data_IF_319009175476
#
_entry.id   IF_319009175476
#
_cell.length_a   1.000
_cell.length_b   1.000
_cell.length_c   1.000
_cell.angle_alpha   90.00
_cell.angle_beta   90.00
_cell.angle_gamma   90.00
#
_symmetry.space_group_name_H-M   'P 1'
#
loop_
_entity.id
_entity.type
_entity.pdbx_description
1 polymer ?
#
# COMPACT_ATOMS: atom_id res chain seq x y z
N UNK A 1 13.65 9.27 -1.37
CA UNK A 1 12.75 7.72 -1.35
C UNK A 1 12.28 7.00 -2.51
N UNK A 2 11.20 7.82 -3.12
CA UNK A 2 10.68 7.14 -4.06
C UNK A 2 11.56 6.58 -5.34
N UNK A 3 12.49 7.33 -5.42
CA UNK A 3 13.20 7.18 -6.79
C UNK A 3 14.35 6.26 -6.20
N UNK A 4 14.79 5.87 -5.30
CA UNK A 4 15.65 4.76 -4.40
C UNK A 4 14.95 3.36 -4.49
N UNK A 5 13.65 3.40 -4.34
CA UNK A 5 12.44 2.19 -4.69
C UNK A 5 12.73 1.86 -6.21
N UNK A 6 12.77 2.67 -7.06
CA UNK A 6 12.86 2.94 -8.25
C UNK A 6 13.92 2.44 -8.98
N UNK A 7 15.09 2.47 -8.26
CA UNK A 7 16.15 1.85 -9.00
C UNK A 7 16.94 0.69 -8.19
N UNK A 8 16.54 0.72 -7.33
CA UNK A 8 16.78 -0.69 -6.28
C UNK A 8 15.24 -2.16 -7.29
N UNK A 9 14.32 -1.30 -7.51
CA UNK A 9 13.69 -2.73 -8.30
C UNK A 9 13.76 -3.00 -9.70
N UNK A 10 14.40 -1.79 -10.28
CA UNK A 10 15.15 -2.03 -11.86
C UNK A 10 13.41 -2.01 -12.80
N UNK A 11 12.52 -0.69 -12.11
CA UNK A 11 11.41 -0.47 -12.59
C UNK A 11 11.11 0.39 -13.92
N UNK A 12 11.15 -0.44 -14.97
CA UNK A 12 11.28 0.07 -16.75
C UNK A 12 9.86 1.06 -16.79
N UNK A 13 9.00 1.02 -16.16
CA UNK A 13 7.67 2.17 -16.54
C UNK A 13 7.57 2.42 -14.45
N UNK A 14 8.51 3.88 -14.59
CA UNK A 14 8.00 4.58 -13.10
C UNK A 14 6.60 4.63 -13.36
N UNK A 15 6.11 5.21 -14.13
CA UNK A 15 4.66 6.08 -14.25
C UNK A 15 3.62 5.01 -13.31
N UNK A 16 3.71 3.74 -13.67
CA UNK A 16 2.93 2.60 -13.01
C UNK A 16 3.33 2.51 -11.56
N UNK A 17 4.18 2.57 -11.47
CA UNK A 17 4.89 2.77 -9.96
C UNK A 17 4.60 3.68 -9.38
N UNK A 18 4.73 4.81 -9.66
CA UNK A 18 4.24 5.99 -9.05
C UNK A 18 2.59 5.80 -8.83
N UNK A 19 1.96 5.35 -9.90
CA UNK A 19 0.61 5.44 -9.81
C UNK A 19 -0.06 4.34 -8.11
N UNK A 20 0.88 3.34 -8.35
CA UNK A 20 0.32 2.56 -7.50
C UNK A 20 0.94 2.67 -6.04
N UNK A 21 1.90 3.97 -5.82
CA UNK A 21 2.82 4.15 -4.81
C UNK A 21 1.18 5.41 -4.17
N UNK A 22 0.98 6.14 -4.79
CA UNK A 22 -0.01 7.14 -4.80
C UNK A 22 -1.51 6.53 -4.46
N UNK A 23 -1.81 5.28 -4.94
CA UNK A 23 -2.55 4.59 -4.33
C UNK A 23 -2.89 4.30 -3.35
N UNK A 24 -1.71 3.49 -2.74
CA UNK A 24 -1.75 2.45 -1.26
C UNK A 24 -1.67 3.53 -0.41
N UNK A 25 -0.84 4.78 -0.96
CA UNK A 25 -0.61 6.07 -0.33
C UNK A 25 -2.31 6.59 0.79
N UNK A 26 -2.78 6.74 -0.58
CA UNK A 26 -4.24 6.97 -0.35
C UNK A 26 -5.28 6.12 0.12
N UNK A 27 -4.43 4.74 0.04
CA UNK A 27 -5.31 3.93 0.98
C UNK A 27 -5.41 3.45 2.47
N UNK A 28 -4.22 3.81 2.95
CA UNK A 28 -3.86 3.86 4.17
C UNK A 28 -4.73 3.59 5.13
N UNK A 29 -5.26 2.59 5.83
CA UNK A 29 -5.57 2.10 6.53
C UNK A 29 -7.02 1.58 6.28
N UNK A 30 -6.88 1.17 4.82
CA UNK A 30 -8.10 0.61 4.31
C UNK A 30 -7.75 -0.64 3.68
N UNK A 31 -9.09 -1.57 3.37
CA UNK A 31 -8.68 -2.50 2.63
C UNK A 31 -8.46 -2.99 1.17
N UNK A 32 -7.43 -3.95 0.84
CA UNK A 32 -7.21 -3.20 -0.72
C UNK A 32 -7.17 -5.17 -1.39
N UNK A 33 -7.13 -5.20 -2.23
CA UNK A 33 -7.18 -6.44 -3.36
C UNK A 33 -6.26 -5.98 -4.20
N UNK A 34 -5.56 -6.49 -4.60
CA UNK A 34 -4.36 -6.54 -5.89
C UNK A 34 -4.81 -6.80 -7.33
N UNK A 35 -5.81 -7.62 -7.37
CA UNK A 35 -6.87 -7.60 -8.86
C UNK A 35 -7.72 -6.63 -8.80
N UNK A 36 -7.72 -5.89 -7.75
CA UNK A 36 -9.28 -4.94 -8.33
C UNK A 36 -8.17 -3.48 -8.58
N UNK A 37 -6.78 -3.67 -7.49
CA UNK A 37 -5.84 -2.00 -8.44
C UNK A 37 -5.27 -2.93 -9.47
N UNK A 38 -5.39 -3.58 -9.92
CA UNK A 38 -4.98 -4.08 -11.07
C UNK A 38 -5.36 -3.37 -12.22
N UNK A 39 -7.24 -3.88 -12.17
CA UNK A 39 -8.16 -3.55 -13.13
C UNK A 39 -8.24 -1.59 -12.77
N UNK A 40 -8.06 -1.45 -11.40
CA UNK A 40 -8.17 0.00 -11.91
C UNK A 40 -7.15 1.27 -12.42
N UNK A 41 -6.32 0.84 -12.19
CA UNK A 41 -5.04 1.24 -12.45
C UNK A 41 -4.77 1.13 -13.77
N UNK A 42 -4.76 -0.14 -14.52
CA UNK A 42 -4.85 -0.36 -15.54
C UNK A 42 -3.09 -1.50 -15.85
N UNK A 43 -2.98 -2.19 -14.76
CA UNK A 43 -1.40 -2.31 -14.47
C UNK A 43 -2.04 -3.61 -14.32
N UNK A 44 -0.58 -4.61 -15.17
CA UNK A 44 -0.84 -6.35 -15.29
C UNK A 44 -0.63 -6.43 -13.64
N UNK A 45 -1.16 -7.43 -13.47
CA UNK A 45 -1.57 -8.02 -11.82
C UNK A 45 0.31 -8.53 -11.78
N UNK A 46 0.62 -8.85 -12.29
CA UNK A 46 2.26 -9.27 -12.40
C UNK A 46 3.27 -8.25 -11.80
N UNK A 47 2.86 -7.06 -12.27
CA UNK A 47 3.63 -5.71 -12.20
C UNK A 47 3.11 -5.12 -11.27
N UNK A 48 2.07 -5.37 -10.51
CA UNK A 48 1.35 -4.91 -9.49
C UNK A 48 1.94 -6.00 -8.09
N UNK A 49 1.86 -7.13 -8.07
CA UNK A 49 2.52 -7.65 -6.76
C UNK A 49 4.28 -7.48 -7.01
N UNK A 50 4.94 -7.07 -8.36
CA UNK A 50 6.56 -6.65 -8.19
C UNK A 50 6.66 -5.76 -7.22
N UNK A 51 6.03 -4.65 -7.76
CA UNK A 51 5.86 -3.50 -7.57
C UNK A 51 5.58 -2.87 -5.96
N UNK A 52 4.16 -3.57 -5.35
CA UNK A 52 4.07 -3.85 -4.01
C UNK A 52 5.33 -4.54 -3.16
N UNK A 53 5.78 -5.47 -3.99
CA UNK A 53 6.76 -6.17 -2.98
C UNK A 53 8.28 -5.27 -2.93
N UNK A 54 8.34 -4.72 -4.05
CA UNK A 54 9.58 -3.62 -4.05
C UNK A 54 9.52 -2.51 -2.82
N UNK A 55 8.46 -1.78 -3.02
CA UNK A 55 7.84 -0.53 -1.90
C UNK A 55 7.43 -1.23 -0.67
N UNK A 56 7.05 -2.50 -0.15
CA UNK A 56 7.38 -3.29 0.75
C UNK A 56 8.68 -3.45 1.48
N UNK A 57 9.47 -3.92 0.47
CA UNK A 57 11.14 -4.51 0.83
C UNK A 57 11.66 -2.79 1.38
N UNK A 58 11.07 -1.64 0.96
CA UNK A 58 11.89 0.37 0.84
C UNK A 58 10.94 0.24 2.27
N UNK A 59 10.56 -0.35 3.04
CA UNK A 59 9.53 0.28 4.00
C UNK A 59 8.50 1.17 3.58
N UNK A 60 7.87 1.23 2.47
CA UNK A 60 7.23 2.97 1.99
C UNK A 60 5.41 2.18 2.70
N UNK A 61 5.49 0.93 2.46
CA UNK A 61 3.82 0.73 2.40
C UNK A 61 4.11 -0.55 3.34
N UNK A 62 3.09 -0.93 4.71
CA UNK A 62 3.05 -2.59 4.99
C UNK A 62 1.42 -2.56 4.66
N UNK A 63 1.44 -4.37 4.94
CA UNK A 63 0.54 -4.64 5.13
C UNK A 63 0.12 -5.35 5.82
N UNK A 64 -0.93 -5.52 6.40
CA UNK A 64 -1.78 -6.73 7.42
C UNK A 64 -2.45 -7.25 6.52
N UNK A 65 -2.54 -8.79 6.89
CA UNK A 65 -3.39 -9.63 6.55
C UNK A 65 -4.76 -9.65 7.12
N UNK A 66 -6.17 -10.39 6.52
CA UNK A 66 -6.82 -10.54 7.69
C UNK A 66 -6.79 -12.21 8.63
N UNK A 67 -7.30 -11.96 9.55
CA UNK A 67 -6.78 -12.92 10.86
C UNK A 67 -7.99 -13.80 10.53
N UNK A 68 -7.67 -15.05 9.60
CA UNK A 68 -8.03 -16.30 9.53
C UNK A 68 -7.76 -17.90 10.62
N UNK A 69 -8.11 -18.43 10.70
CA UNK A 69 -7.51 -19.80 11.11
C UNK A 69 -7.21 -20.56 10.23
N UNK A 70 -7.56 -20.07 8.78
CA UNK A 70 -7.00 -20.98 7.62
C UNK A 70 -5.87 -20.14 6.48
N UNK A 71 -5.04 -20.64 6.43
CA UNK A 71 -4.18 -19.95 5.48
C UNK A 71 -4.91 -19.70 3.84
N UNK A 72 -5.55 -20.60 3.54
CA UNK A 72 -6.23 -20.44 2.38
C UNK A 72 -7.01 -19.23 2.63
N UNK A 73 -7.74 -18.35 3.61
CA UNK A 73 -8.21 -17.67 3.42
C UNK A 73 -7.62 -16.39 3.79
N UNK A 74 -6.75 -16.26 4.56
CA UNK A 74 -5.54 -15.30 4.76
C UNK A 74 -5.32 -14.85 2.98
N UNK A 75 -4.66 -15.80 2.58
CA UNK A 75 -4.01 -15.07 0.85
C UNK A 75 -5.54 -14.87 -0.05
N UNK A 76 -6.17 -15.36 0.50
CA UNK A 76 -7.50 -14.52 -0.31
C UNK A 76 -8.33 -13.23 0.19
N UNK A 77 -7.87 -13.24 1.20
CA UNK A 77 -9.35 -12.05 1.79
C UNK A 77 -7.59 -10.62 1.69
N UNK A 78 -8.65 -9.58 1.96
CA UNK A 78 -8.13 -8.17 1.46
C UNK A 78 -7.08 -7.78 2.55
N UNK A 79 -6.53 -7.17 2.36
CA UNK A 79 -5.29 -6.81 3.32
C UNK A 79 -5.61 -5.49 3.46
N UNK A 80 -5.20 -4.85 4.89
CA UNK A 80 -5.21 -3.42 4.60
C UNK A 80 -3.64 -2.79 4.60
N UNK A 81 -3.50 -1.54 4.20
CA UNK A 81 -2.62 -1.29 3.73
C UNK A 81 -2.23 -0.27 4.72
N UNK A 82 -1.05 -0.01 4.77
CA UNK A 82 -0.26 1.30 5.60
C UNK A 82 0.82 2.13 5.05
N UNK A 83 0.58 3.26 5.73
CA UNK A 83 1.66 4.12 4.84
C UNK A 83 2.85 4.63 6.06
N UNK A 84 4.11 4.40 6.02
CA UNK A 84 5.49 4.55 6.40
C UNK A 84 5.17 5.69 7.12
N UNK A 85 4.40 7.26 6.62
CA UNK A 85 4.49 8.16 7.00
C UNK A 85 3.14 8.39 6.69
N UNK A 86 2.44 9.24 7.87
CA UNK A 86 0.92 9.31 8.13
C UNK A 86 0.76 11.02 7.42
N UNK A 87 1.71 11.45 7.46
CA UNK A 87 1.98 12.79 6.81
C UNK A 87 2.04 13.29 5.54
N UNK A 88 2.80 11.97 4.72
CA UNK A 88 2.82 11.81 3.18
C UNK A 88 1.29 11.26 2.78
N UNK A 89 0.31 10.53 3.84
CA UNK A 89 -1.08 10.54 3.23
C UNK A 89 -1.83 11.31 3.78
N UNK A 90 -1.45 12.47 4.29
CA UNK A 90 -1.95 13.63 4.93
C UNK A 90 -1.60 14.54 3.75
N UNK A 91 -0.83 14.79 2.56
CA UNK A 91 -0.48 15.77 1.95
C UNK A 91 -0.50 15.00 0.82
N UNK A 92 -0.52 14.05 0.41
CA UNK A 92 -0.54 13.29 -0.92
C UNK A 92 -1.88 12.34 -1.30
N UNK A 93 -2.64 11.90 -0.36
CA UNK A 93 -4.05 11.13 0.03
C UNK A 93 -4.85 11.97 -0.88
N UNK A 94 -5.73 11.56 -1.81
CA UNK A 94 -6.98 12.15 -2.65
C UNK A 94 -8.04 12.32 -1.09
N UNK A 95 -8.02 13.42 -0.92
CA UNK A 95 -8.78 13.93 0.08
C UNK A 95 -10.17 14.12 -0.47
N UNK A 96 -11.27 13.24 -1.02
CA UNK A 96 -12.88 13.51 -1.12
C UNK A 96 -13.64 13.38 0.26
N UNK A 97 -13.22 12.05 0.94
CA UNK A 97 -13.95 12.16 2.10
C UNK A 97 -12.61 11.73 3.49
N UNK A 98 -12.83 12.94 3.80
CA UNK A 98 -11.89 12.97 4.96
C UNK A 98 -12.29 11.36 6.19
N UNK A 99 -11.25 10.29 6.22
CA UNK A 99 -11.89 9.27 6.85
C UNK A 99 -10.56 9.33 8.03
N UNK A 100 -11.07 10.19 9.14
CA UNK A 100 -10.04 10.52 10.44
C UNK A 100 -9.60 9.07 10.70
N UNK A 101 -10.49 8.27 10.82
CA UNK A 101 -10.69 6.83 11.51
C UNK A 101 -9.39 6.29 10.54
N UNK A 102 -9.63 5.89 9.56
CA UNK A 102 -8.57 5.29 8.34
C UNK A 102 -6.75 6.01 8.95
N UNK A 103 -7.00 7.05 9.31
CA UNK A 103 -5.68 7.86 9.50
C UNK A 103 -4.88 8.00 10.78
N UNK A 104 -6.49 7.81 12.08
CA UNK A 104 -5.71 6.90 13.53
C UNK A 104 -5.67 5.69 13.17
N UNK A 105 -6.12 4.80 12.37
CA UNK A 105 -5.70 3.46 12.54
C UNK A 105 -3.97 3.49 12.12
N UNK A 106 -3.48 3.96 11.14
CA UNK A 106 -2.43 4.04 10.43
C UNK A 106 -1.56 4.53 11.31
N UNK A 107 -1.57 5.65 12.75
CA UNK A 107 -1.24 6.20 13.60
C UNK A 107 -0.60 5.29 14.38
N UNK A 108 -2.14 4.53 14.75
CA UNK A 108 -1.65 3.46 15.69
C UNK A 108 -0.89 2.11 15.16
N UNK A 109 -1.03 1.96 13.95
CA UNK A 109 0.06 0.90 13.01
C UNK A 109 1.44 1.43 13.37
N UNK A 110 1.84 2.26 13.02
CA UNK A 110 2.81 3.17 13.10
C UNK A 110 3.33 3.23 14.84
N UNK A 111 2.93 3.30 15.48
CA UNK A 111 3.00 3.50 16.85
C UNK A 111 3.74 1.61 17.42
N UNK A 112 2.44 1.12 17.04
CA UNK A 112 2.95 -0.59 17.26
C UNK A 112 4.11 -1.35 16.59
N UNK A 113 4.37 -0.70 15.44
CA UNK A 113 5.71 -0.99 14.65
C UNK A 113 7.11 -0.55 15.14
N UNK A 114 7.32 0.44 15.79
CA UNK A 114 7.62 1.18 16.79
C UNK A 114 8.82 0.13 17.72
N UNK A 115 7.99 -0.39 18.56
CA UNK A 115 7.92 -1.18 19.52
C UNK A 115 8.63 -2.40 19.49
#
# INVERSE_FOLDING_TARGET
>A
MLKDVISECNIRNEEEAKNLALFYISNAGNKVRYRKISYSLNIPLTNVLRFTECMQNAYLIFFVKALSPKLSEMVRYDRKVYSIDNGISNVLGYRLNQNVGSLFENLIFLELLRR
#
